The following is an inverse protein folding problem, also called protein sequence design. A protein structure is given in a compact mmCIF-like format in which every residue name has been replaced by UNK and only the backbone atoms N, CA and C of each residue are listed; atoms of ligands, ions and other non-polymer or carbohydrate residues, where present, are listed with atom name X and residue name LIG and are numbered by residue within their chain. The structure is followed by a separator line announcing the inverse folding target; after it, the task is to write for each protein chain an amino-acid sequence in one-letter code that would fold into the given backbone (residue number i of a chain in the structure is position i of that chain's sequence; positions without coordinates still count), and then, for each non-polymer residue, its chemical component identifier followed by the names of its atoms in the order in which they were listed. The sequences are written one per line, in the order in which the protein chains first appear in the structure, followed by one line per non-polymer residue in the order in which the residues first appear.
data_IF_640814823215
#
_entry.id   IF_640814823215
#
_cell.length_a   1.000
_cell.length_b   1.000
_cell.length_c   1.000
_cell.angle_alpha   90.00
_cell.angle_beta   90.00
_cell.angle_gamma   90.00
#
_symmetry.space_group_name_H-M   'P 1'
#
loop_
_entity.id
_entity.type
_entity.pdbx_description
1 polymer ?
#
# COMPACT_ATOMS: atom_id res chain seq x y z
N UNK A 1 -14.40 -28.16 10.07
CA UNK A 1 -14.27 -26.71 10.42
C UNK A 1 -14.06 -25.68 9.41
N UNK A 2 -14.94 -25.11 8.34
CA UNK A 2 -14.76 -24.44 7.37
C UNK A 2 -14.11 -23.44 7.66
N UNK A 3 -13.40 -23.31 8.01
CA UNK A 3 -12.62 -21.33 7.89
C UNK A 3 -13.25 -21.01 6.39
N UNK A 4 -13.98 -19.46 6.82
CA UNK A 4 -14.74 -19.00 5.67
C UNK A 4 -13.63 -18.29 5.33
N UNK A 5 -13.38 -19.07 4.01
CA UNK A 5 -12.52 -18.16 3.05
C UNK A 5 -12.56 -17.04 3.43
N UNK A 6 -11.73 -16.24 3.41
CA UNK A 6 -11.47 -14.16 3.67
C UNK A 6 -11.55 -13.69 2.14
N UNK A 7 -12.65 -12.68 2.16
CA UNK A 7 -12.97 -12.18 1.11
C UNK A 7 -12.10 -11.46 0.57
N UNK A 8 -11.21 -12.09 -0.75
CA UNK A 8 -10.13 -11.09 -1.36
C UNK A 8 -10.30 -9.93 -0.87
N UNK A 9 -9.10 -9.28 -1.49
CA UNK A 9 -9.10 -7.62 -1.60
C UNK A 9 -9.57 -7.47 -3.19
N UNK A 10 -10.53 -6.74 -3.58
CA UNK A 10 -11.23 -6.53 -4.45
C UNK A 10 -10.84 -4.97 -5.34
N UNK A 11 -11.03 -3.89 -4.25
CA UNK A 11 -10.49 -2.52 -4.30
C UNK A 11 -9.51 -2.08 -4.18
N UNK A 12 -8.28 -2.24 -5.53
CA UNK A 12 -6.90 -1.63 -5.37
C UNK A 12 -6.80 -0.94 -6.34
N UNK A 13 -5.85 0.59 -5.90
CA UNK A 13 -5.40 1.28 -6.38
C UNK A 13 -4.21 1.80 -6.18
N UNK A 14 -3.05 1.91 -6.83
CA UNK A 14 -2.18 2.46 -7.35
C UNK A 14 -1.54 3.96 -7.18
N UNK A 15 -1.34 4.73 -6.07
CA UNK A 15 -0.66 5.75 -6.23
C UNK A 15 0.93 6.34 -6.49
N UNK A 16 1.30 6.17 -7.75
CA UNK A 16 2.28 6.34 -8.38
C UNK A 16 2.91 7.28 -8.54
N UNK A 17 4.33 8.02 -7.84
CA UNK A 17 4.86 9.25 -7.52
C UNK A 17 6.15 8.93 -8.27
N UNK A 18 6.05 10.02 -9.78
CA UNK A 18 7.22 9.66 -10.90
C UNK A 18 8.33 10.75 -10.13
N UNK A 19 9.61 9.80 -10.04
CA UNK A 19 10.61 11.82 -9.69
C UNK A 19 11.09 11.51 -11.24
N UNK A 20 10.46 12.61 -11.91
CA UNK A 20 10.68 13.37 -13.21
C UNK A 20 11.84 14.42 -12.18
N UNK A 21 12.95 14.30 -13.78
CA UNK A 21 13.92 15.38 -13.47
C UNK A 21 14.18 16.43 -14.27
N UNK A 22 12.55 17.43 -13.93
CA UNK A 22 12.04 18.71 -14.69
C UNK A 22 12.20 19.44 -13.89
N UNK A 23 12.76 20.73 -14.16
CA UNK A 23 13.09 21.97 -13.55
C UNK A 23 11.37 22.37 -12.35
N UNK A 24 9.97 22.16 -13.00
CA UNK A 24 9.18 22.30 -13.00
C UNK A 24 8.77 20.87 -11.69
N UNK A 25 8.96 21.33 -10.22
CA UNK A 25 9.58 19.91 -8.91
C UNK A 25 7.91 19.88 -8.96
N UNK A 26 6.69 19.89 -9.48
CA UNK A 26 5.40 19.16 -9.21
C UNK A 26 5.67 17.49 -9.20
N UNK A 27 5.40 16.91 -8.09
CA UNK A 27 5.19 15.34 -8.08
C UNK A 27 3.88 15.37 -8.83
N UNK A 28 4.00 14.55 -9.87
CA UNK A 28 2.71 13.55 -10.15
C UNK A 28 2.22 13.01 -9.87
N UNK A 29 1.11 12.81 -8.73
CA UNK A 29 0.65 11.64 -8.71
C UNK A 29 -0.28 10.86 -9.75
N UNK A 30 0.50 9.74 -10.26
CA UNK A 30 -0.95 9.24 -10.92
C UNK A 30 -1.63 7.94 -10.06
N UNK A 31 -3.19 8.22 -10.08
CA UNK A 31 -4.00 7.08 -9.88
C UNK A 31 -4.11 5.94 -10.85
N UNK A 32 -4.09 4.98 -10.59
CA UNK A 32 -3.74 3.97 -11.60
C UNK A 32 -4.49 2.67 -10.91
N UNK A 33 -5.06 1.94 -11.66
CA UNK A 33 -5.50 0.44 -11.44
C UNK A 33 -4.74 -0.42 -11.91
N UNK A 34 -3.86 -1.65 -10.61
CA UNK A 34 -3.07 -2.73 -11.52
C UNK A 34 -3.51 -3.41 -12.01
N UNK A 35 -3.26 -4.52 -12.60
CA UNK A 35 -3.83 -5.95 -13.25
C UNK A 35 -3.97 -6.76 -11.42
N UNK A 36 -4.41 -7.38 -10.81
CA UNK A 36 -4.98 -8.10 -10.04
C UNK A 36 -4.75 -9.83 -10.45
N UNK A 37 -3.91 -10.44 -9.47
CA UNK A 37 -3.74 -11.65 -9.80
C UNK A 37 -3.58 -12.44 -8.14
N UNK A 38 -4.80 -13.00 -8.04
CA UNK A 38 -4.80 -13.70 -6.73
C UNK A 38 -4.40 -15.42 -6.77
N UNK A 39 -2.79 -15.43 -5.46
CA UNK A 39 -2.50 -16.92 -5.96
C UNK A 39 -3.10 -17.37 -4.42
N UNK A 40 -2.59 -18.44 -4.01
CA UNK A 40 -3.09 -19.44 -2.81
C UNK A 40 -1.85 -19.93 -2.75
N UNK A 41 -2.22 -20.24 -1.31
CA UNK A 41 -0.99 -20.91 -0.51
C UNK A 41 -0.01 -22.21 -1.53
N UNK A 42 -0.54 -22.81 -2.46
CA UNK A 42 -1.03 -23.97 -3.23
C UNK A 42 -0.14 -23.86 -4.68
N UNK A 43 -0.07 -22.60 -4.21
CA UNK A 43 0.34 -21.99 -5.74
C UNK A 43 1.62 -21.62 -5.99
N UNK A 44 2.29 -22.27 -7.44
CA UNK A 44 3.87 -22.60 -7.45
C UNK A 44 4.35 -21.39 -7.52
N UNK A 45 5.37 -20.74 -7.00
CA UNK A 45 5.76 -19.36 -6.31
C UNK A 45 6.75 -18.98 -7.61
N UNK A 46 6.66 -19.73 -8.85
CA UNK A 46 7.26 -19.14 -9.96
C UNK A 46 6.43 -18.46 -11.14
N UNK A 47 5.39 -18.57 -10.70
CA UNK A 47 4.00 -17.74 -10.77
C UNK A 47 3.98 -15.91 -10.50
N UNK A 48 4.70 -15.90 -9.58
CA UNK A 48 4.95 -14.58 -8.55
C UNK A 48 5.90 -13.62 -9.66
N UNK A 49 6.69 -14.57 -10.51
CA UNK A 49 7.83 -14.05 -11.04
C UNK A 49 7.43 -13.23 -12.24
N UNK A 50 7.79 -11.80 -12.67
CA UNK A 50 8.14 -10.79 -13.91
C UNK A 50 7.89 -11.78 -14.81
N UNK A 51 6.81 -11.72 -15.29
CA UNK A 51 7.39 -12.44 -17.20
C UNK A 51 8.09 -11.77 -18.38
N UNK A 52 8.00 -10.42 -17.85
CA UNK A 52 8.54 -9.40 -18.95
C UNK A 52 9.33 -8.67 -17.94
N UNK A 53 10.71 -7.59 -18.56
CA UNK A 53 11.71 -7.52 -17.94
C UNK A 53 10.84 -5.51 -17.82
N UNK A 54 9.71 -5.55 -18.13
CA UNK A 54 9.45 -3.92 -18.26
C UNK A 54 7.53 -3.85 -17.21
N UNK A 55 8.11 -5.43 -16.85
CA UNK A 55 6.63 -5.65 -15.72
C UNK A 55 6.93 -4.95 -14.16
N UNK A 56 6.07 -4.54 -13.58
CA UNK A 56 6.33 -4.26 -12.08
C UNK A 56 5.05 -5.14 -11.24
N UNK A 57 5.89 -6.20 -10.71
CA UNK A 57 5.02 -6.99 -9.59
C UNK A 57 5.29 -6.08 -8.51
N UNK A 58 3.92 -6.48 -7.63
CA UNK A 58 3.48 -5.79 -6.38
C UNK A 58 2.93 -6.75 -5.83
N UNK A 59 3.86 -7.62 -4.48
CA UNK A 59 2.53 -8.27 -3.73
C UNK A 59 1.91 -7.76 -2.67
N UNK A 60 0.82 -7.71 -2.28
CA UNK A 60 0.25 -7.70 -1.29
C UNK A 60 -0.15 -9.04 -0.96
N UNK A 61 0.22 -9.20 0.57
CA UNK A 61 -0.05 -9.96 1.31
C UNK A 61 -1.03 -9.97 2.51
N UNK A 62 -2.43 -10.77 2.35
CA UNK A 62 -3.48 -11.03 2.83
C UNK A 62 -3.62 -12.23 3.60
N UNK A 63 -3.94 -11.97 4.81
CA UNK A 63 -4.55 -12.72 5.77
C UNK A 63 -5.97 -13.20 6.32
N UNK A 64 -6.55 -12.43 5.61
CA UNK A 64 -8.14 -12.06 6.09
C UNK A 64 -8.10 -11.40 7.02
N UNK A 65 -8.70 -10.81 8.25
CA UNK A 65 -9.60 -9.67 9.00
C UNK A 65 -8.75 -9.96 10.06
N UNK A 66 -7.85 -11.03 10.34
CA UNK A 66 -6.86 -10.78 11.41
C UNK A 66 -5.52 -10.24 11.36
N UNK A 67 -4.87 -10.46 10.26
CA UNK A 67 -3.62 -10.10 9.68
C UNK A 67 -3.77 -8.78 8.96
N UNK A 68 -3.13 -7.64 9.53
CA UNK A 68 -2.27 -6.37 8.42
C UNK A 68 -1.71 -6.88 7.33
N UNK A 69 -2.48 -6.35 6.02
CA UNK A 69 -2.22 -6.77 5.11
C UNK A 69 -0.03 -5.85 4.28
N UNK A 70 0.36 -6.38 4.48
CA UNK A 70 1.36 -5.55 3.82
C UNK A 70 1.66 -5.94 2.49
N UNK A 71 2.65 -4.72 1.93
CA UNK A 71 2.64 -4.60 0.10
C UNK A 71 4.17 -4.66 0.27
N UNK A 72 4.84 -5.46 -1.01
CA UNK A 72 6.20 -5.51 -1.13
C UNK A 72 6.16 -4.94 -2.86
N UNK A 73 7.23 -4.23 -3.10
CA UNK A 73 7.74 -4.58 -4.96
C UNK A 73 8.76 -5.44 -4.60
N UNK A 74 8.80 -6.63 -6.39
CA UNK A 74 10.10 -7.03 -6.56
C UNK A 74 10.30 -6.75 -7.60
N UNK A 75 10.02 -5.38 -7.85
CA UNK A 75 10.74 -4.90 -9.21
C UNK A 75 11.56 -3.50 -8.69
N UNK A 76 12.63 -3.74 -9.98
CA UNK A 76 13.98 -2.91 -9.68
C UNK A 76 13.75 -1.58 -9.74
N UNK A 77 12.88 -1.33 -10.26
CA UNK A 77 12.50 0.43 -10.67
C UNK A 77 11.39 1.14 -9.55
N UNK A 78 10.76 0.12 -8.73
CA UNK A 78 9.35 0.91 -8.58
C UNK A 78 9.76 0.28 -7.04
N UNK A 79 9.76 1.24 -6.14
CA UNK A 79 9.57 0.92 -4.69
C UNK A 79 8.08 1.43 -3.94
N UNK A 80 7.63 0.47 -3.38
CA UNK A 80 6.22 0.65 -2.47
C UNK A 80 7.35 1.27 -1.25
N UNK A 81 5.90 2.75 -0.86
CA UNK A 81 6.66 3.69 0.24
C UNK A 81 5.25 3.46 1.26
N UNK A 82 4.04 2.88 1.05
CA UNK A 82 3.01 3.01 1.50
C UNK A 82 1.94 2.43 1.17
N UNK A 83 1.23 1.64 2.25
CA UNK A 83 -0.05 1.23 1.90
C UNK A 83 -1.30 1.62 2.89
N UNK A 84 -2.34 2.26 2.43
CA UNK A 84 -3.58 2.52 3.02
C UNK A 84 -4.78 2.24 2.85
N UNK A 85 -5.82 1.86 4.01
CA UNK A 85 -6.91 1.01 3.84
C UNK A 85 -7.93 2.60 3.95
N UNK A 86 -8.69 2.51 3.27
CA UNK A 86 -10.19 3.14 2.87
C UNK A 86 -11.54 2.37 2.90
N UNK A 87 -12.55 3.19 3.14
CA UNK A 87 -13.82 2.80 2.56
C UNK A 87 -13.80 2.70 0.88
N UNK A 88 -14.38 2.34 0.54
CA UNK A 88 -14.48 2.06 -1.11
C UNK A 88 -15.99 2.53 -1.10
N UNK A 89 -15.87 4.21 -2.14
CA UNK A 89 -16.77 4.77 -2.45
C UNK A 89 -17.90 4.08 -3.52
N UNK A 90 -19.08 4.21 -3.02
CA UNK A 90 -20.19 3.25 -3.72
C UNK A 90 -20.31 1.72 -3.08
N UNK A 91 -18.95 0.90 -2.68
CA UNK A 91 -19.14 -0.53 -2.69
C UNK A 91 -20.43 -1.01 -1.28
N UNK A 92 -20.78 0.10 -0.55
CA UNK A 92 -21.89 0.13 0.13
C UNK A 92 -23.17 0.00 -0.52
N UNK A 93 -23.54 0.50 -1.50
CA UNK A 93 -24.87 0.75 -2.22
C UNK A 93 -24.57 -0.57 -3.22
N UNK A 94 -24.01 -1.14 -3.57
CA UNK A 94 -23.70 -2.38 -4.81
C UNK A 94 -24.06 -3.67 -4.35
N UNK A 95 -23.24 -4.15 -2.97
CA UNK A 95 -23.76 -5.24 -2.10
C UNK A 95 -25.01 -5.82 -1.34
N UNK A 96 -25.92 -5.88 -2.67
CA UNK A 96 -27.22 -6.46 -2.01
C UNK A 96 -27.09 -8.00 -1.39
N UNK A 97 -25.30 -8.60 -1.73
CA UNK A 97 -25.18 -9.90 -2.00
C UNK A 97 -24.55 -10.40 -0.58
N UNK A 98 -23.77 -9.18 0.20
CA UNK A 98 -22.24 -9.07 1.15
C UNK A 98 -21.26 -9.95 0.80
N UNK A 99 -21.21 -10.34 -0.78
CA UNK A 99 -19.81 -11.01 -1.52
C UNK A 99 -18.67 -10.39 -1.56
N UNK A 100 -18.35 -9.38 -1.44
CA UNK A 100 -16.64 -8.47 -1.88
C UNK A 100 -16.73 -7.70 -1.00
N UNK A 101 -15.23 -7.87 -0.48
CA UNK A 101 -15.00 -6.75 0.36
C UNK A 101 -14.82 -4.76 0.31
N UNK A 102 -15.75 -4.20 0.87
CA UNK A 102 -15.75 -2.99 0.91
C UNK A 102 -14.25 -2.05 1.20
N UNK A 103 -13.62 -2.63 1.52
CA UNK A 103 -12.43 -2.39 1.58
C UNK A 103 -11.73 -1.93 0.65
N UNK A 104 -10.92 -0.58 0.07
CA UNK A 104 -10.32 -0.30 -0.78
C UNK A 104 -8.67 0.03 0.08
N UNK A 105 -8.17 -0.69 -0.67
CA UNK A 105 -6.15 -0.65 -0.80
C UNK A 105 -5.56 0.40 -1.66
N UNK A 106 -5.09 1.36 -0.54
CA UNK A 106 -4.36 2.47 -1.51
C UNK A 106 -3.11 1.85 -1.20
N UNK A 107 -2.27 1.41 -2.83
CA UNK A 107 -0.58 0.75 -2.24
C UNK A 107 -0.22 2.22 -2.94
N UNK A 108 0.88 3.20 -2.02
CA UNK A 108 2.00 4.28 -2.81
C UNK A 108 3.15 3.78 -3.02
N UNK A 109 3.35 4.10 -4.44
CA UNK A 109 4.70 3.45 -4.96
C UNK A 109 5.44 5.12 -5.01
N UNK A 110 6.71 4.60 -5.41
CA UNK A 110 7.94 6.15 -6.19
C UNK A 110 8.39 4.83 -7.01
N UNK A 111 8.93 5.83 -8.41
CA UNK A 111 9.70 4.91 -9.06
C UNK A 111 10.85 6.06 -10.19
N UNK A 112 11.13 5.83 -10.68
CA UNK A 112 12.57 6.39 -11.40
C UNK A 112 11.81 5.80 -13.36
N UNK A 113 10.99 6.54 -13.51
CA UNK A 113 10.73 6.40 -15.15
C UNK A 113 11.56 6.77 -16.19
N UNK A 114 12.28 7.48 -15.72
CA UNK A 114 13.71 7.75 -16.71
C UNK A 114 14.38 6.72 -17.23
N UNK A 115 14.66 6.39 -18.30
CA UNK A 115 15.68 5.67 -18.37
C UNK A 115 16.74 6.96 -18.53
N UNK A 116 18.06 6.24 -18.08
CA UNK A 116 19.27 7.02 -18.33
C UNK A 116 19.69 7.17 -19.56
N UNK A 117 19.30 7.94 -19.94
CA UNK A 117 19.60 8.85 -20.98
C UNK A 117 20.73 9.93 -20.36
N UNK A 118 21.78 9.69 -20.41
CA UNK A 118 22.66 10.62 -19.85
C UNK A 118 22.52 11.74 -20.73
N UNK A 119 22.14 13.10 -19.95
CA UNK A 119 21.73 13.93 -20.53
C UNK A 119 23.39 14.60 -20.96
N UNK A 120 24.26 14.60 -21.79
CA UNK A 120 25.12 15.92 -22.13
C UNK A 120 25.08 16.90 -21.61
N UNK A 121 25.17 17.75 -20.99
CA UNK A 121 25.65 18.97 -20.79
C UNK A 121 24.86 20.04 -20.37
N UNK A 122 24.09 20.13 -19.61
CA UNK A 122 23.42 20.90 -19.04
C UNK A 122 23.70 20.64 -17.84
N UNK A 123 24.06 21.80 -17.48
CA UNK A 123 24.63 22.65 -16.04
C UNK A 123 23.72 22.56 -15.05
N UNK A 124 22.67 21.54 -14.71
CA UNK A 124 21.83 21.87 -13.76
C UNK A 124 22.26 23.14 -12.56
N UNK A 125 21.33 24.42 -12.12
CA UNK A 125 21.79 25.38 -11.02
C UNK A 125 21.89 24.29 -9.69
N UNK A 126 22.88 24.77 -9.04
CA UNK A 126 22.73 24.03 -8.01
C UNK A 126 21.59 24.16 -6.89
N UNK A 127 21.01 25.19 -7.10
CA UNK A 127 19.44 25.25 -6.30
C UNK A 127 18.49 23.84 -7.00
N UNK A 128 18.80 23.78 -8.03
CA UNK A 128 17.91 22.41 -8.62
C UNK A 128 18.35 20.92 -8.32
N UNK A 129 19.51 20.56 -8.09
CA UNK A 129 20.77 19.80 -7.85
C UNK A 129 19.96 19.42 -6.11
N UNK A 130 19.93 20.84 -5.32
CA UNK A 130 19.70 20.66 -4.19
C UNK A 130 18.37 20.34 -3.42
N UNK A 131 17.26 20.77 -4.47
CA UNK A 131 16.08 20.97 -3.87
C UNK A 131 16.02 19.25 -4.10
N UNK A 132 16.33 18.68 -5.30
CA UNK A 132 15.93 17.36 -6.01
C UNK A 132 16.76 16.26 -4.91
N UNK A 133 17.65 16.58 -4.50
CA UNK A 133 18.34 15.86 -3.02
C UNK A 133 17.70 15.70 -1.56
N UNK A 134 16.96 17.13 -1.46
CA UNK A 134 16.06 16.85 -0.61
C UNK A 134 14.98 16.28 -0.35
N UNK A 135 14.17 15.98 -1.29
CA UNK A 135 13.50 15.67 -2.07
C UNK A 135 13.54 14.08 -2.04
N UNK A 136 14.55 13.40 -2.90
CA UNK A 136 14.99 12.31 -2.69
C UNK A 136 15.44 11.56 -1.49
N UNK A 137 16.20 12.59 -0.56
CA UNK A 137 16.06 12.37 1.08
C UNK A 137 14.70 12.36 1.77
N UNK A 138 13.82 12.95 1.63
CA UNK A 138 12.15 13.07 2.35
C UNK A 138 11.42 11.63 1.61
N UNK A 139 12.12 10.97 0.63
CA UNK A 139 11.24 9.41 0.17
C UNK A 139 11.70 9.09 0.52
N UNK A 140 13.26 8.77 0.92
CA UNK A 140 13.88 7.94 1.45
C UNK A 140 13.63 7.70 2.89
N UNK A 141 13.59 8.73 3.63
CA UNK A 141 13.26 8.27 4.95
C UNK A 141 12.00 8.02 5.27
N UNK A 142 10.79 7.88 4.45
CA UNK A 142 9.50 7.37 4.16
C UNK A 142 9.58 5.85 4.23
N UNK A 143 10.32 5.65 2.93
CA UNK A 143 10.59 4.06 2.80
C UNK A 143 11.25 3.24 3.60
N UNK A 144 12.26 4.29 4.57
CA UNK A 144 13.35 3.26 5.37
C UNK A 144 12.29 3.51 6.61
N UNK A 145 10.98 4.17 6.94
CA UNK A 145 10.50 4.35 8.28
C UNK A 145 9.30 3.11 8.25
N UNK A 146 10.01 2.11 8.32
CA UNK A 146 9.21 0.46 8.84
C UNK A 146 8.56 0.67 9.54
N UNK A 147 7.20 0.52 9.10
CA UNK A 147 6.17 0.32 10.20
C UNK A 147 7.22 -0.73 11.72
N UNK A 148 7.46 0.14 13.16
CA UNK A 148 7.82 -0.49 14.08
C UNK A 148 6.51 -1.13 14.17
N UNK A 149 7.12 -2.27 14.59
CA UNK A 149 6.26 -3.45 15.98
C UNK A 149 5.44 -2.47 16.74
N UNK A 150 4.72 -2.32 16.32
CA UNK A 150 3.45 -1.23 17.67
C UNK A 150 3.29 -2.17 18.54
N UNK A 151 3.94 -2.57 19.49
CA UNK A 151 3.73 -3.55 20.55
C UNK A 151 1.97 -3.37 21.08
N UNK A 152 0.98 -3.99 20.74
CA UNK A 152 -0.10 -4.51 21.02
C UNK A 152 -0.70 -2.92 21.58
N UNK A 153 -1.92 -2.95 21.28
CA UNK A 153 -3.45 -2.81 21.67
C UNK A 153 -2.89 -3.40 23.55
N UNK A 154 -2.50 -2.22 24.56
CA UNK A 154 -3.00 -2.17 25.33
C UNK A 154 -4.15 -2.60 25.96
N UNK A 155 -5.08 -3.57 25.94
CA UNK A 155 -6.13 -4.28 26.95
C UNK A 155 -6.66 -2.91 27.96
N UNK A 156 -7.53 -2.04 27.59
CA UNK A 156 -8.33 -1.37 28.92
C UNK A 156 -9.52 -2.40 29.34
N UNK A 157 -8.64 -3.25 29.90
CA UNK A 157 -10.02 -3.94 30.62
C UNK A 157 -10.74 -3.24 31.88
N UNK A 158 -11.44 -2.67 31.51
CA UNK A 158 -12.47 -1.86 32.08
C UNK A 158 -13.49 -2.59 32.34
N UNK A 159 -13.21 -3.39 33.62
CA UNK A 159 -14.38 -3.95 34.52
C UNK A 159 -15.70 -3.17 34.69
N UNK A 160 -16.59 -3.90 34.50
CA UNK A 160 -17.91 -3.48 35.20
C UNK A 160 -18.48 -3.80 36.30
N UNK A 161 -18.77 -3.02 37.32
CA UNK A 161 -19.08 -3.09 38.45
C UNK A 161 -20.55 -3.53 38.13
N UNK A 162 -21.15 -4.64 38.55
CA UNK A 162 -22.09 -5.30 38.73
C UNK A 162 -23.11 -3.93 39.74
N UNK A 163 -24.29 -3.89 39.63
CA UNK A 163 -24.88 -3.51 40.53
C UNK A 163 -25.92 -4.11 41.16
N UNK A 164 -26.19 -4.79 42.09
CA UNK A 164 -27.25 -6.07 42.43
C UNK A 164 -28.70 -5.13 42.76
N UNK A 165 -29.50 -5.63 42.66
CA UNK A 165 -30.89 -4.93 42.77
C UNK A 165 -31.30 -5.30 44.33
N UNK A 166 -31.65 -4.28 44.75
CA UNK A 166 -32.36 -4.12 46.44
C UNK A 166 -33.69 -3.63 46.88
N UNK A 167 -34.72 -4.88 46.70
CA UNK A 167 -36.24 -4.69 46.92
C UNK A 167 -36.63 -4.32 48.37
N UNK A 168 -37.90 -3.65 48.38
CA UNK A 168 -38.44 -3.88 49.70
C UNK A 168 -38.14 -3.38 50.85
N UNK A 169 -38.76 -2.03 51.11
CA UNK A 169 -39.95 -2.22 52.55
C UNK A 169 -40.97 -1.27 52.10
#
# INVERSE_FOLDING_TARGET
MSDSVPNPPFYILLAHSSLSNTPTAALSNTLGHPAIQYHFADDSPVSLLPSHPDEHVLILTYGGNSSKPTVQSISDRLAVVGLRREEAPGASAEDETGTRNNTMYIIETTGNDHPMAASHGDRKSAHEVLAQYKQRNAILRKALQYPANDPQDTIASTETPNLVPASSS
#
